data_IF_295852137107
#
_entry.id   IF_295852137107
#
_cell.length_a   1.000
_cell.length_b   1.000
_cell.length_c   1.000
_cell.angle_alpha   90.00
_cell.angle_beta   90.00
_cell.angle_gamma   90.00
#
_symmetry.space_group_name_H-M   'P 1'
#
loop_
_entity.id
_entity.type
_entity.pdbx_description
1 polymer ?
#
# COMPACT_ATOMS: atom_id res chain seq x y z
N UNK A 1 31.39 -1.91 4.42
CA UNK A 1 30.81 -1.01 3.69
C UNK A 1 29.58 -0.84 3.05
N UNK A 2 29.20 0.06 2.61
CA UNK A 2 27.56 0.83 2.78
C UNK A 2 27.03 0.25 1.22
N UNK A 3 26.06 -0.26 1.24
CA UNK A 3 25.53 -0.59 -0.19
C UNK A 3 24.16 -0.18 -0.54
N UNK A 4 23.58 0.01 -1.58
CA UNK A 4 22.41 0.63 -2.39
C UNK A 4 21.43 -0.24 -2.92
N UNK A 5 20.46 -0.34 -2.90
CA UNK A 5 19.72 -1.03 -3.80
C UNK A 5 19.27 -0.45 -4.65
N UNK A 6 19.19 -0.91 -5.92
CA UNK A 6 18.49 -0.27 -7.26
C UNK A 6 17.23 -1.01 -7.90
N UNK A 7 16.71 -0.77 -8.56
CA UNK A 7 15.30 -1.29 -9.10
C UNK A 7 15.65 -2.62 -9.37
N UNK A 8 16.47 -3.52 -10.01
CA UNK A 8 16.90 -4.30 -10.47
C UNK A 8 17.34 -5.59 -9.69
N UNK A 9 17.21 -4.96 -8.45
CA UNK A 9 17.30 -5.81 -7.31
C UNK A 9 18.87 -5.50 -6.91
N UNK A 10 20.04 -5.47 -7.84
CA UNK A 10 21.40 -4.99 -7.46
C UNK A 10 21.80 -4.31 -5.90
N UNK A 11 22.72 -4.89 -5.36
CA UNK A 11 23.42 -3.90 -4.21
C UNK A 11 24.89 -3.02 -4.59
N UNK A 12 24.51 -1.99 -5.29
CA UNK A 12 25.54 -1.34 -5.40
C UNK A 12 26.33 -0.54 -4.55
N UNK A 13 27.64 -0.05 -4.45
CA UNK A 13 28.31 0.59 -4.15
C UNK A 13 27.64 2.43 -4.27
N UNK A 14 28.27 3.10 -3.19
CA UNK A 14 27.41 4.69 -3.15
C UNK A 14 28.24 5.25 -4.75
N UNK A 15 28.94 5.05 -5.01
CA UNK A 15 29.74 5.67 -6.43
C UNK A 15 28.93 5.02 -7.36
N UNK A 16 28.66 4.00 -7.47
CA UNK A 16 27.59 3.10 -8.43
C UNK A 16 26.35 3.67 -8.57
N UNK A 17 25.69 3.87 -6.97
CA UNK A 17 24.45 4.75 -7.24
C UNK A 17 24.52 6.07 -7.23
N UNK A 18 25.10 6.83 -7.57
CA UNK A 18 25.47 8.47 -7.85
C UNK A 18 25.33 8.30 -9.35
N UNK A 19 26.05 7.48 -9.76
CA UNK A 19 25.73 7.28 -11.40
C UNK A 19 24.80 6.90 -12.03
N UNK A 20 23.70 6.14 -11.01
CA UNK A 20 22.30 5.62 -11.35
C UNK A 20 21.05 6.41 -10.34
N UNK A 21 21.11 7.76 -10.37
CA UNK A 21 20.10 8.46 -9.16
C UNK A 21 18.78 7.31 -9.40
N UNK A 22 18.19 7.87 -10.69
CA UNK A 22 17.16 7.45 -11.25
C UNK A 22 16.48 5.69 -10.68
N UNK A 23 17.80 4.84 -11.07
CA UNK A 23 17.33 3.26 -10.50
C UNK A 23 17.21 3.00 -8.78
N UNK A 24 17.88 4.11 -8.25
CA UNK A 24 17.60 4.21 -6.88
C UNK A 24 16.40 4.80 -6.56
N UNK A 25 16.48 5.72 -6.68
CA UNK A 25 15.11 6.97 -6.16
C UNK A 25 13.91 5.82 -5.82
N UNK A 26 13.35 4.86 -6.33
CA UNK A 26 12.39 4.19 -6.25
C UNK A 26 12.54 2.17 -5.99
N UNK A 27 13.41 1.99 -5.09
CA UNK A 27 13.77 0.82 -5.38
C UNK A 27 13.05 0.16 -3.74
N UNK A 28 12.68 0.69 -2.88
CA UNK A 28 11.80 -0.16 -1.93
C UNK A 28 11.71 -1.17 -1.91
N UNK A 29 10.30 -1.29 -2.62
CA UNK A 29 9.72 -2.50 -3.39
C UNK A 29 9.86 -3.66 -3.47
N UNK A 30 11.25 -3.68 -4.24
CA UNK A 30 11.79 -4.99 -4.59
C UNK A 30 12.73 -6.26 -3.85
N UNK A 31 13.01 -5.63 -2.52
CA UNK A 31 13.28 -5.89 -1.63
C UNK A 31 11.85 -6.67 -0.56
N UNK A 32 10.50 -6.03 -0.88
CA UNK A 32 9.67 -6.86 -0.05
C UNK A 32 9.34 -8.11 -1.20
N UNK A 33 9.54 -7.89 -2.53
CA UNK A 33 9.35 -8.99 -3.77
C UNK A 33 9.99 -10.13 -3.35
N UNK A 34 11.53 -9.53 -3.55
CA UNK A 34 12.70 -10.69 -2.73
C UNK A 34 11.96 -11.64 -1.62
N UNK A 35 11.89 -10.97 -0.70
CA UNK A 35 11.16 -11.61 0.26
C UNK A 35 10.36 -12.91 0.33
N UNK A 36 9.04 -12.23 -0.86
CA UNK A 36 8.35 -13.03 -0.91
C UNK A 36 8.53 -14.00 -1.89
N UNK A 37 9.49 -13.64 -2.72
CA UNK A 37 10.46 -15.11 -3.88
C UNK A 37 11.04 -16.39 -3.19
N UNK A 38 11.95 -16.08 -1.68
CA UNK A 38 12.33 -16.85 -1.38
C UNK A 38 10.70 -17.94 -0.38
N UNK A 39 9.60 -17.08 -0.35
CA UNK A 39 8.46 -17.94 0.26
C UNK A 39 7.70 -18.69 -0.68
N UNK A 40 7.50 -18.49 -1.83
CA UNK A 40 7.55 -19.16 -3.14
C UNK A 40 7.33 -18.75 -4.40
N UNK A 41 8.06 -19.63 -5.16
CA UNK A 41 8.74 -19.22 -6.32
C UNK A 41 7.61 -18.34 -7.36
N UNK A 42 6.10 -18.28 -7.19
CA UNK A 42 5.31 -17.62 -7.78
C UNK A 42 4.44 -17.25 -7.14
N UNK A 43 4.49 -15.90 -7.22
CA UNK A 43 3.64 -15.42 -6.27
C UNK A 43 3.31 -13.68 -6.63
N UNK A 44 2.30 -12.68 -5.79
CA UNK A 44 2.13 -11.40 -6.27
C UNK A 44 2.12 -10.61 -4.56
N UNK A 45 2.73 -9.60 -4.35
CA UNK A 45 3.10 -9.05 -2.75
C UNK A 45 2.01 -7.33 -3.54
N UNK A 46 1.07 -7.55 -2.18
CA UNK A 46 0.63 -6.07 -2.27
C UNK A 46 0.95 -5.29 -0.76
N UNK A 47 2.11 -4.71 -1.22
CA UNK A 47 2.47 -3.91 -0.08
C UNK A 47 1.68 -2.56 0.17
N UNK A 48 1.37 -2.19 1.48
CA UNK A 48 0.40 -1.03 1.42
C UNK A 48 0.90 -0.04 2.43
N UNK A 49 1.46 0.95 1.89
CA UNK A 49 1.79 1.53 2.99
C UNK A 49 1.11 2.96 3.70
N UNK A 50 1.74 3.83 4.39
CA UNK A 50 0.87 5.03 4.62
C UNK A 50 0.22 5.80 3.00
N UNK A 51 1.35 5.91 1.97
CA UNK A 51 1.11 6.69 1.64
C UNK A 51 0.21 5.81 -0.26
N UNK A 52 1.17 5.13 -0.73
CA UNK A 52 1.13 4.31 -1.45
C UNK A 52 1.07 2.78 -1.51
N UNK A 53 0.82 1.93 -2.42
CA UNK A 53 0.32 0.64 -2.43
C UNK A 53 1.16 -0.21 -4.28
N UNK A 54 2.15 -0.74 -3.34
CA UNK A 54 3.08 -1.52 -4.36
C UNK A 54 2.36 -3.05 -4.96
N UNK A 55 2.60 -3.40 -5.68
CA UNK A 55 1.76 -4.57 -6.31
C UNK A 55 2.98 -5.32 -7.21
N UNK A 56 3.58 -6.33 -6.45
CA UNK A 56 4.59 -6.89 -6.86
C UNK A 56 4.60 -8.01 -7.31
N UNK A 57 4.52 -8.31 -8.53
CA UNK A 57 4.41 -9.22 -9.41
C UNK A 57 5.99 -10.55 -8.86
N UNK A 58 5.96 -11.88 -8.52
CA UNK A 58 7.03 -12.67 -9.05
C UNK A 58 6.76 -13.79 -9.52
N UNK A 59 7.58 -14.56 -10.59
CA UNK A 59 7.53 -15.54 -10.65
C UNK A 59 8.93 -15.94 -11.29
N UNK A 60 9.21 -17.21 -10.99
CA UNK A 60 10.02 -18.73 -10.72
C UNK A 60 11.36 -18.11 -10.08
N UNK A 61 11.07 -17.53 -9.25
CA UNK A 61 11.81 -16.90 -7.82
C UNK A 61 12.24 -15.71 -8.34
N UNK A 62 11.74 -14.92 -9.14
CA UNK A 62 12.67 -13.66 -9.22
C UNK A 62 11.54 -12.61 -8.97
N UNK A 63 11.58 -11.05 -8.83
CA UNK A 63 10.95 -10.33 -8.80
C UNK A 63 11.05 -9.56 -9.95
N UNK A 64 9.71 -9.87 -10.84
CA UNK A 64 9.54 -9.63 -12.47
C UNK A 64 8.55 -8.30 -12.95
N UNK A 65 8.74 -7.26 -11.72
CA UNK A 65 8.32 -5.97 -12.08
C UNK A 65 8.88 -5.26 -13.68
N UNK A 66 7.41 -5.08 -14.17
CA UNK A 66 8.32 -4.15 -15.76
C UNK A 66 8.45 -2.90 -15.71
N UNK A 67 8.04 -2.20 -14.85
CA UNK A 67 8.24 -0.50 -14.37
C UNK A 67 9.73 -0.39 -13.48
N UNK A 68 10.24 0.42 -14.37
CA UNK A 68 11.86 0.76 -13.90
C UNK A 68 11.54 1.92 -13.16
N UNK A 69 10.68 2.68 -13.37
CA UNK A 69 10.23 4.10 -12.52
C UNK A 69 8.95 4.27 -12.09
N UNK A 70 8.23 5.31 -11.44
CA UNK A 70 7.46 5.38 -10.68
C UNK A 70 6.05 5.30 -12.22
N UNK A 71 6.59 6.34 -13.23
CA UNK A 71 5.49 6.77 -14.38
C UNK A 71 5.49 5.27 -14.95
N UNK A 72 6.24 4.34 -15.21
CA UNK A 72 6.42 3.27 -15.66
C UNK A 72 5.51 2.46 -14.40
N UNK A 73 5.37 2.52 -13.10
CA UNK A 73 4.56 1.27 -12.75
C UNK A 73 3.15 1.86 -12.76
N UNK A 74 2.99 3.38 -12.60
CA UNK A 74 1.73 3.65 -12.29
C UNK A 74 1.04 3.05 -13.85
N UNK A 75 1.87 3.08 -14.96
CA UNK A 75 0.86 2.41 -16.16
C UNK A 75 0.66 1.36 -15.95
N UNK A 76 1.72 0.40 -15.44
CA UNK A 76 1.46 -0.77 -15.34
C UNK A 76 0.06 -1.52 -14.49
N UNK A 77 0.33 -0.50 -13.72
CA UNK A 77 -0.21 -0.86 -12.24
C UNK A 77 0.28 -1.42 -10.83
N UNK A 78 1.58 -1.79 -10.88
CA UNK A 78 2.68 -1.78 -9.98
C UNK A 78 2.93 -0.78 -9.05
N UNK A 79 2.30 0.39 -8.61
CA UNK A 79 2.34 1.52 -8.01
C UNK A 79 0.52 1.94 -8.06
N UNK A 80 0.35 1.94 -7.00
CA UNK A 80 -1.14 2.47 -6.61
C UNK A 80 -0.63 3.93 -5.86
N UNK A 81 -1.30 5.13 -6.08
CA UNK A 81 -1.16 6.54 -5.21
C UNK A 81 -2.38 6.06 -4.20
N UNK A 82 -2.27 5.46 -3.65
CA UNK A 82 -3.21 5.01 -1.93
C UNK A 82 -2.88 4.06 -0.72
N UNK A 83 -3.13 4.98 0.42
CA UNK A 83 -2.49 4.37 1.52
C UNK A 83 -3.15 4.28 2.38
N UNK A 84 -2.81 4.13 3.42
CA UNK A 84 -3.51 4.12 5.11
C UNK A 84 -3.87 5.46 5.52
N UNK A 85 -2.97 6.58 5.34
CA UNK A 85 -2.97 7.36 6.36
C UNK A 85 -2.91 8.57 5.16
N UNK A 86 -2.37 9.15 4.23
CA UNK A 86 -1.90 10.52 3.55
C UNK A 86 -2.51 11.13 2.31
N UNK A 87 -3.36 9.77 2.08
CA UNK A 87 -4.15 10.27 0.69
C UNK A 87 -5.21 11.44 1.00
N UNK A 88 -5.23 12.39 0.24
CA UNK A 88 -6.28 13.43 -0.19
C UNK A 88 -7.52 12.07 -0.63
N UNK A 89 -8.85 12.51 0.26
CA UNK A 89 -9.82 12.22 -0.37
C UNK A 89 -10.62 12.09 -1.30
N UNK A 90 -10.28 13.82 -2.02
CA UNK A 90 -10.52 13.93 -3.43
C UNK A 90 -9.88 13.21 -5.04
N UNK A 91 -8.21 12.77 -3.87
CA UNK A 91 -7.90 11.77 -5.18
C UNK A 91 -8.00 10.51 -4.68
N UNK A 92 -9.20 10.07 -4.19
CA UNK A 92 -9.88 8.97 -4.04
C UNK A 92 -11.38 9.05 -4.88
N UNK A 93 -12.17 9.94 -4.51
CA UNK A 93 -13.40 9.76 -5.12
C UNK A 93 -13.40 11.02 -5.28
N UNK A 94 -14.32 11.32 -6.49
CA UNK A 94 -14.95 12.64 -7.26
C UNK A 94 -16.25 12.93 -6.83
N UNK A 95 -17.10 11.88 -5.92
CA UNK A 95 -18.36 11.93 -5.17
C UNK A 95 -18.74 11.09 -4.57
N UNK A 96 -19.36 11.08 -3.65
CA UNK A 96 -19.91 11.25 -2.33
C UNK A 96 -21.80 10.30 -1.81
N UNK A 97 -22.11 9.20 -1.97
CA UNK A 97 -23.21 9.32 -1.12
C UNK A 97 -23.62 10.05 0.08
N UNK A 98 -25.01 10.91 -0.22
CA UNK A 98 -25.43 11.71 1.26
C UNK A 98 -26.50 11.97 0.93
N UNK A 99 -27.63 11.30 1.92
CA UNK A 99 -29.20 11.18 2.03
C UNK A 99 -29.65 10.83 0.67
N UNK A 100 -29.10 9.70 -0.47
CA UNK A 100 -29.84 9.31 -1.39
C UNK A 100 -28.79 9.90 -2.78
N UNK A 101 -28.29 10.76 -2.74
CA UNK A 101 -27.86 11.24 -3.48
C UNK A 101 -26.38 11.54 -3.83
N UNK A 102 -25.83 11.37 -5.13
CA UNK A 102 -24.29 11.76 -5.02
C UNK A 102 -23.96 13.01 -5.11
N UNK A 103 -23.04 13.32 -4.41
CA UNK A 103 -22.66 15.29 -4.16
C UNK A 103 -20.95 15.24 -4.63
N UNK A 104 -20.98 16.01 -5.16
CA UNK A 104 -19.67 16.33 -6.36
C UNK A 104 -18.80 16.72 -4.83
N UNK A 105 -17.32 16.05 -4.29
CA UNK A 105 -16.63 16.64 -3.42
C UNK A 105 -15.69 18.12 -3.39
N UNK A 106 -15.00 18.29 -2.62
CA UNK A 106 -14.00 19.57 -2.71
C UNK A 106 -12.64 18.85 -3.00
N UNK A 107 -11.94 19.39 -4.19
CA UNK A 107 -10.51 19.50 -3.97
C UNK A 107 -9.73 19.84 -3.01
N UNK A 108 -10.03 20.89 -2.22
CA UNK A 108 -9.84 21.32 -0.81
C UNK A 108 -8.99 20.06 -0.22
N UNK A 109 -7.32 19.80 1.08
CA UNK A 109 -7.42 18.88 1.48
C UNK A 109 -7.71 19.21 2.46
N UNK A 110 -9.13 18.71 3.05
CA UNK A 110 -10.14 18.70 4.43
C UNK A 110 -9.66 16.95 4.93
N UNK A 111 -9.51 16.40 4.30
CA UNK A 111 -9.76 14.74 4.78
C UNK A 111 -8.88 14.22 3.96
N UNK A 112 -7.99 13.41 4.70
CA UNK A 112 -7.23 11.99 3.87
C UNK A 112 -7.73 10.72 5.04
N UNK A 113 -7.21 9.55 3.86
CA UNK A 113 -7.45 8.42 4.06
C UNK A 113 -7.30 7.76 5.72
N UNK A 114 -6.59 8.51 6.72
CA UNK A 114 -6.48 8.53 7.96
C UNK A 114 -7.52 8.68 8.54
N UNK A 115 -8.54 9.90 7.82
CA UNK A 115 -9.65 10.10 8.62
C UNK A 115 -10.81 9.17 8.28
N UNK A 116 -10.50 8.50 7.43
CA UNK A 116 -11.72 7.59 6.76
C UNK A 116 -11.39 6.12 6.95
N UNK A 117 -10.18 5.19 7.77
CA UNK A 117 -9.76 4.29 8.40
C UNK A 117 -10.11 4.38 9.69
N UNK A 118 -9.88 5.67 10.28
CA UNK A 118 -10.07 5.74 12.25
C UNK A 118 -11.53 5.84 12.48
N UNK A 119 -12.48 6.56 11.53
CA UNK A 119 -13.73 6.74 11.32
C UNK A 119 -14.50 4.94 10.96
N UNK A 120 -13.50 4.35 10.51
CA UNK A 120 -14.32 2.84 10.35
C UNK A 120 -13.59 1.90 11.26
N UNK A 121 -12.85 2.58 12.18
CA UNK A 121 -11.86 1.61 13.20
C UNK A 121 -11.38 0.50 12.67
N UNK A 122 -10.51 0.86 11.28
CA UNK A 122 -9.85 0.18 10.74
C UNK A 122 -8.42 0.56 11.10
N UNK A 123 -7.62 1.76 12.17
CA UNK A 123 -7.01 1.69 12.95
C UNK A 123 -6.96 2.45 14.10
N UNK A 124 -6.20 2.38 15.05
CA UNK A 124 -6.50 3.41 16.16
C UNK A 124 -5.82 4.92 16.00
N UNK A 125 -6.08 5.65 16.98
CA UNK A 125 -5.95 7.20 17.18
C UNK A 125 -4.24 6.78 16.74
N UNK A 126 -3.21 6.01 17.80
CA UNK A 126 -1.97 6.04 17.78
C UNK A 126 -1.61 5.33 16.63
N UNK A 127 -1.92 4.88 15.63
CA UNK A 127 -1.85 4.45 14.09
C UNK A 127 -2.03 5.75 13.51
N UNK A 128 -2.45 6.16 13.66
CA UNK A 128 -2.34 7.50 13.24
C UNK A 128 -0.85 8.95 12.75
N UNK A 129 -0.03 8.30 12.76
CA UNK A 129 0.87 8.83 13.08
C UNK A 129 1.40 10.04 12.16
N UNK A 130 0.87 10.90 11.14
CA UNK A 130 0.91 11.38 10.50
C UNK A 130 0.14 12.77 10.60
N UNK A 131 0.86 14.09 10.66
CA UNK A 131 -0.30 15.41 10.39
C UNK A 131 -1.30 15.23 9.91
N UNK A 132 -2.67 15.62 10.54
CA UNK A 132 -3.96 15.89 10.07
C UNK A 132 -3.87 16.90 9.62
N UNK A 133 -5.10 17.25 8.55
CA UNK A 133 -4.82 18.15 7.34
C UNK A 133 -5.47 19.53 7.77
N UNK A 134 -5.74 19.93 8.87
CA UNK A 134 -5.90 21.25 9.56
C UNK A 134 -5.41 21.33 10.90
N UNK A 135 -4.18 20.31 11.50
CA UNK A 135 -3.51 20.47 12.53
C UNK A 135 -4.30 19.87 13.99
N UNK A 136 -5.51 19.55 14.06
CA UNK A 136 -6.30 19.10 15.19
C UNK A 136 -5.97 17.72 15.44
N UNK A 137 -6.79 16.92 16.46
CA UNK A 137 -6.49 15.91 17.17
C UNK A 137 -7.04 14.28 16.01
N UNK A 138 -6.84 13.91 16.51
CA UNK A 138 -7.00 12.32 16.02
C UNK A 138 -8.32 11.81 16.99
N UNK A 139 -9.04 12.53 17.41
CA UNK A 139 -10.06 11.78 18.23
C UNK A 139 -11.37 11.22 16.69
N UNK A 140 -12.40 10.18 16.72
CA UNK A 140 -13.37 10.14 16.02
C UNK A 140 -14.37 11.45 15.54
N UNK A 141 -14.48 12.16 16.61
CA UNK A 141 -15.04 13.44 16.44
C UNK A 141 -14.49 14.66 15.19
N UNK A 142 -12.89 14.91 15.53
CA UNK A 142 -12.09 15.56 14.82
C UNK A 142 -11.91 14.96 13.75
N UNK A 143 -11.67 13.97 13.65
CA UNK A 143 -11.80 13.07 11.73
C UNK A 143 -12.96 13.32 11.17
N UNK A 144 -14.16 13.04 12.11
CA UNK A 144 -15.71 12.98 11.26
C UNK A 144 -15.65 14.70 10.61
N UNK A 145 -15.69 16.18 11.55
CA UNK A 145 -15.02 17.26 11.13
C UNK A 145 -14.44 17.48 9.93
N UNK A 146 -13.14 16.82 9.77
CA UNK A 146 -12.31 16.77 8.84
C UNK A 146 -13.30 16.10 7.35
N UNK A 147 -14.10 15.18 7.61
CA UNK A 147 -14.52 14.02 6.27
C UNK A 147 -15.76 14.85 5.93
N UNK A 148 -16.79 15.74 6.91
CA UNK A 148 -17.94 16.13 6.56
C UNK A 148 -17.48 17.46 5.80
N UNK A 149 -16.45 18.01 6.10
CA UNK A 149 -15.59 19.46 4.91
C UNK A 149 -15.47 18.95 3.46
N UNK A 150 -15.02 17.57 3.41
CA UNK A 150 -15.31 16.92 1.73
C UNK A 150 -16.49 17.81 1.00
N UNK A 151 -17.46 17.69 1.53
CA UNK A 151 -18.63 18.02 0.70
C UNK A 151 -19.46 19.62 1.01
N UNK A 152 -18.71 20.19 1.36
CA UNK A 152 -18.56 21.40 2.25
C UNK A 152 -19.65 21.82 3.53
N UNK A 153 -20.01 20.35 4.09
CA UNK A 153 -20.65 20.73 5.31
C UNK A 153 -19.81 20.64 7.12
N UNK A 154 -20.77 20.58 7.84
CA UNK A 154 -20.15 20.24 9.13
C UNK A 154 -20.26 19.37 9.75
N UNK A 155 -20.60 19.18 11.04
CA UNK A 155 -21.04 17.92 12.43
C UNK A 155 -22.77 18.59 12.88
N UNK A 156 -23.24 19.85 12.44
CA UNK A 156 -24.65 20.40 12.61
C UNK A 156 -25.08 19.71 11.50
N UNK A 157 -24.63 19.77 10.08
CA UNK A 157 -25.77 19.32 8.67
C UNK A 157 -25.42 17.89 8.79
N UNK A 158 -24.64 17.31 9.14
CA UNK A 158 -24.12 16.28 8.74
C UNK A 158 -24.02 14.98 9.92
N UNK A 159 -24.75 14.23 10.30
CA UNK A 159 -25.09 12.95 11.56
C UNK A 159 -23.67 12.24 10.93
N UNK A 160 -23.26 11.52 12.15
CA UNK A 160 -21.97 10.58 12.31
C UNK A 160 -22.51 9.69 11.30
N UNK A 161 -23.65 9.17 11.33
CA UNK A 161 -24.10 7.93 10.64
C UNK A 161 -23.95 8.25 9.07
N UNK A 162 -24.34 9.27 8.74
CA UNK A 162 -23.88 10.19 6.95
C UNK A 162 -22.06 10.05 7.08
N UNK A 163 -21.44 10.43 7.59
CA UNK A 163 -20.32 9.98 7.70
C UNK A 163 -19.71 9.55 7.68
N UNK A 164 -20.00 7.98 8.37
CA UNK A 164 -19.67 6.94 7.96
C UNK A 164 -20.37 6.39 7.19
N UNK A 165 -21.36 6.14 6.47
CA UNK A 165 -22.04 6.18 5.30
C UNK A 165 -20.50 6.50 3.93
N UNK A 166 -20.10 8.51 3.93
CA UNK A 166 -19.15 8.93 2.97
C UNK A 166 -17.39 7.63 3.36
N UNK A 167 -17.26 7.54 4.84
CA UNK A 167 -16.21 7.08 5.02
C UNK A 167 -16.33 5.61 4.01
N UNK A 168 -16.94 4.79 4.52
CA UNK A 168 -17.28 3.79 3.78
C UNK A 168 -17.27 3.70 2.51
N UNK A 169 -18.14 4.39 1.84
CA UNK A 169 -17.96 4.68 0.51
C UNK A 169 -16.40 4.99 -0.53
N UNK A 170 -15.68 5.82 0.33
CA UNK A 170 -14.41 6.01 0.00
C UNK A 170 -13.13 5.28 -0.03
N UNK A 171 -13.48 4.08 1.66
CA UNK A 171 -12.70 3.07 1.36
C UNK A 171 -12.90 2.21 0.61
N UNK A 172 -14.14 1.75 0.29
CA UNK A 172 -14.07 0.94 -1.33
C UNK A 172 -13.66 1.22 -2.21
N UNK A 173 -13.82 2.41 -2.56
CA UNK A 173 -13.33 2.95 -3.78
C UNK A 173 -12.06 3.07 -3.62
N UNK A 174 -11.06 3.13 -2.58
CA UNK A 174 -9.65 3.07 -2.33
C UNK A 174 -9.40 1.41 -2.76
N UNK A 175 -10.33 0.46 -2.31
CA UNK A 175 -9.68 -1.24 -2.85
C UNK A 175 -10.06 -1.22 -4.13
N UNK A 176 -11.29 -0.26 -4.75
CA UNK A 176 -11.09 -0.29 -6.33
C UNK A 176 -10.26 -0.12 -6.99
N UNK A 177 -9.33 1.24 -6.68
CA UNK A 177 -8.13 1.12 -7.39
C UNK A 177 -6.79 0.45 -6.80
N UNK A 178 -7.10 -0.30 -6.18
CA UNK A 178 -5.83 -1.18 -6.13
C UNK A 178 -6.32 -2.13 -6.50
N UNK A 179 -7.77 -2.99 -6.84
CA UNK A 179 -8.24 -4.07 -7.44
C UNK A 179 -8.05 -3.84 -8.95
N UNK A 180 -8.26 -2.46 -9.33
CA UNK A 180 -7.34 -2.22 -10.60
C UNK A 180 -6.16 -2.03 -11.40
N UNK A 181 -5.39 -1.60 -9.97
CA UNK A 181 -3.95 -2.66 -10.33
C UNK A 181 -3.64 -3.27 -10.54
N UNK A 182 -4.57 -4.57 -9.73
CA UNK A 182 -4.37 -5.97 -9.74
C UNK A 182 -4.36 -6.27 -11.27
N UNK A 183 -5.80 -6.06 -11.76
CA UNK A 183 -5.84 -6.18 -13.31
C UNK A 183 -4.88 -5.75 -14.12
N UNK A 184 -4.49 -4.92 -14.01
CA UNK A 184 -3.47 -4.72 -15.07
C UNK A 184 -2.12 -5.49 -14.74
N UNK A 185 -1.34 -5.89 -13.56
CA UNK A 185 0.00 -6.34 -12.98
C UNK A 185 -0.90 -7.96 -13.65
N UNK A 186 -1.80 -8.17 -13.57
CA UNK A 186 -2.16 -9.79 -13.77
C UNK A 186 -2.30 -9.81 -15.42
N UNK A 187 -2.89 -8.74 -15.98
CA UNK A 187 -2.54 -8.95 -17.29
C UNK A 187 -1.61 -8.85 -18.32
N UNK A 188 -0.25 -8.73 -17.50
CA UNK A 188 1.00 -9.32 -17.97
C UNK A 188 1.39 -10.54 -17.55
N UNK A 189 1.27 -10.65 -16.22
CA UNK A 189 1.01 -11.90 -15.52
C UNK A 189 0.05 -12.99 -15.56
N UNK A 190 -0.67 -13.78 -16.40
CA UNK A 190 -1.80 -14.05 -16.08
C UNK A 190 -1.80 -15.15 -15.12
N UNK A 191 -1.32 -16.05 -15.16
CA UNK A 191 -0.66 -17.33 -14.19
C UNK A 191 -0.26 -17.11 -13.01
N UNK A 192 -0.11 -15.74 -12.77
CA UNK A 192 0.40 -15.72 -11.05
C UNK A 192 -1.21 -15.06 -10.33
N UNK A 193 -2.57 -15.18 -11.51
CA UNK A 193 -3.81 -15.30 -10.71
C UNK A 193 -4.26 -16.51 -9.59
N UNK A 194 -3.62 -17.75 -10.18
CA UNK A 194 -3.93 -18.61 -9.56
C UNK A 194 -2.80 -19.20 -8.48
N UNK A 195 -1.74 -18.35 -8.26
CA UNK A 195 -1.07 -18.54 -7.47
C UNK A 195 -1.01 -17.67 -6.06
N UNK A 196 -0.19 -18.33 -4.81
CA UNK A 196 -0.33 -16.97 -3.58
C UNK A 196 -0.12 -15.66 -4.19
N UNK A 197 -1.22 -15.17 -2.87
CA UNK A 197 -1.04 -13.61 -2.68
C UNK A 197 -0.34 -13.27 -1.06
N UNK A 198 0.47 -12.65 -1.44
CA UNK A 198 1.08 -11.77 0.02
C UNK A 198 0.61 -10.28 0.60
N UNK A 199 0.14 -10.22 0.87
CA UNK A 199 -0.11 -8.87 1.88
C UNK A 199 0.88 -8.55 2.62
N UNK A 200 1.52 -7.02 2.86
CA UNK A 200 2.29 -6.83 3.43
C UNK A 200 2.16 -5.24 3.81
N UNK A 201 2.91 -4.47 4.80
CA UNK A 201 2.83 -2.99 5.20
C UNK A 201 1.30 -2.77 6.09
N UNK A 202 1.62 -1.45 6.53
CA UNK A 202 0.68 -1.27 7.38
C UNK A 202 -1.23 -1.39 7.22
N UNK A 203 -1.61 -1.12 5.63
CA UNK A 203 -2.22 -1.39 4.60
C UNK A 203 -2.62 -2.78 4.38
N UNK A 204 -2.12 -3.90 5.33
CA UNK A 204 -1.85 -5.53 4.82
C UNK A 204 -3.47 -6.18 4.62
N UNK A 205 -3.90 -5.88 5.76
CA UNK A 205 -4.87 -6.44 6.76
C UNK A 205 -6.59 -5.24 6.25
N UNK A 206 -5.74 -4.69 6.09
CA UNK A 206 -6.96 -3.31 6.12
C UNK A 206 -7.74 -3.22 4.40
N UNK A 207 -6.82 -3.05 3.31
CA UNK A 207 -6.50 -2.33 2.05
C UNK A 207 -6.66 -3.58 1.07
N UNK A 208 -5.05 -4.45 0.88
CA UNK A 208 -4.39 -5.96 0.18
C UNK A 208 -5.67 -6.65 0.52
N UNK A 209 -5.67 -7.04 1.60
CA UNK A 209 -6.22 -8.71 1.60
C UNK A 209 -7.58 -8.14 1.05
N UNK A 210 -8.43 -7.45 1.13
CA UNK A 210 -9.67 -7.29 0.93
C UNK A 210 -9.57 -6.85 -1.20
N UNK A 211 -8.48 -6.17 -1.68
CA UNK A 211 -8.38 -5.82 -3.01
C UNK A 211 -7.91 -7.51 -3.45
N UNK A 212 -7.03 -7.81 -2.93
CA UNK A 212 -6.79 -9.58 -3.73
C UNK A 212 -8.16 -10.68 -3.81
N UNK A 213 -9.19 -10.29 -2.43
CA UNK A 213 -10.40 -10.95 -2.55
C UNK A 213 -11.38 -10.29 -3.61
N UNK A 214 -11.42 -9.25 -3.93
CA UNK A 214 -12.35 -8.70 -4.75
C UNK A 214 -11.84 -8.72 -6.02
N UNK A 215 -10.77 -8.53 -6.53
CA UNK A 215 -10.07 -9.31 -7.65
C UNK A 215 -10.08 -10.71 -7.89
N UNK A 216 -10.16 -11.55 -7.15
CA UNK A 216 -10.78 -12.95 -7.37
C UNK A 216 -9.34 -13.69 -6.71
N UNK A 217 -8.49 -13.23 -6.27
CA UNK A 217 -6.94 -14.11 -5.72
C UNK A 217 -7.89 -15.21 -4.49
N UNK A 218 -7.72 -16.39 -4.70
CA UNK A 218 -8.29 -18.02 -3.45
C UNK A 218 -6.62 -17.84 -3.05
N UNK A 219 -5.81 -17.94 -2.92
CA UNK A 219 -4.25 -18.10 -1.73
C UNK A 219 -3.98 -17.03 -1.22
N UNK A 220 -4.50 -16.84 -0.31
CA UNK A 220 -3.92 -15.45 0.70
C UNK A 220 -3.20 -15.51 1.82
N UNK A 221 -2.10 -15.00 1.75
CA UNK A 221 -0.77 -15.04 2.87
C UNK A 221 -0.73 -13.60 3.69
N UNK A 222 -0.52 -13.87 4.68
CA UNK A 222 -0.12 -12.53 5.84
C UNK A 222 1.14 -12.45 5.68
N UNK A 223 2.34 -11.81 5.31
CA UNK A 223 3.71 -11.51 5.06
C UNK A 223 4.05 -12.00 6.60
N UNK A 224 3.37 -11.34 7.67
CA UNK A 224 3.63 -10.98 8.87
C UNK A 224 3.47 -12.27 9.67
N UNK A 225 3.00 -13.09 9.16
CA UNK A 225 2.96 -14.56 9.75
C UNK A 225 4.57 -15.32 9.58
N UNK A 226 4.98 -15.27 9.14
CA UNK A 226 6.58 -15.54 8.07
C UNK A 226 7.85 -14.38 8.69
N UNK A 227 7.91 -13.45 9.09
CA UNK A 227 8.62 -12.95 9.17
C UNK A 227 8.54 -11.49 10.61
N UNK A 228 7.32 -11.35 11.00
CA UNK A 228 7.00 -10.89 12.30
C UNK A 228 6.05 -9.25 11.90
N UNK A 229 4.96 -9.04 12.75
CA UNK A 229 4.30 -8.03 12.42
C UNK A 229 4.90 -6.56 13.06
N UNK A 230 5.74 -6.33 13.74
CA UNK A 230 7.13 -5.40 13.14
C UNK A 230 7.94 -5.30 12.20
N UNK A 231 8.14 -6.15 11.68
CA UNK A 231 8.85 -6.47 10.11
C UNK A 231 8.14 -6.36 9.49
N UNK A 232 7.06 -6.66 9.19
CA UNK A 232 6.07 -6.39 7.86
C UNK A 232 5.36 -5.39 7.54
N UNK A 233 5.51 -4.12 8.91
CA UNK A 233 5.12 -3.37 9.06
C UNK A 233 6.55 -2.22 7.90
N UNK A 234 7.88 -3.00 7.68
CA UNK A 234 8.43 -2.26 7.65
C UNK A 234 9.60 -3.19 6.39
N UNK A 235 8.53 -3.95 5.65
CA UNK A 235 8.69 -4.87 4.76
C UNK A 235 10.00 -4.65 3.74
N UNK A 236 9.85 -3.56 3.23
CA UNK A 236 11.29 -3.20 2.55
C UNK A 236 12.74 -3.11 3.08
N UNK A 237 12.65 -2.61 4.34
CA UNK A 237 13.86 -2.62 5.42
C UNK A 237 13.98 -3.83 5.79
N UNK A 238 13.75 -4.89 6.40
CA UNK A 238 13.84 -6.27 6.77
C UNK A 238 14.24 -6.73 5.43
N UNK A 239 13.37 -7.10 4.11
CA UNK A 239 13.85 -7.64 3.00
C UNK A 239 15.43 -6.85 2.09
N UNK A 240 15.57 -5.53 2.40
CA UNK A 240 17.03 -5.33 2.12
C UNK A 240 18.13 -5.99 3.04
N UNK A 241 18.08 -5.70 4.40
CA UNK A 241 18.73 -6.64 5.46
C UNK A 241 18.96 -7.54 5.02
N UNK A 242 18.14 -8.50 4.96
CA UNK A 242 18.46 -10.39 4.47
C UNK A 242 19.35 -10.44 2.83
N UNK A 243 19.00 -9.50 2.21
CA UNK A 243 19.73 -9.29 0.89
C UNK A 243 20.95 -8.90 0.91
N UNK A 244 21.35 -8.26 1.74
CA UNK A 244 22.81 -7.37 2.41
C UNK A 244 23.81 -8.90 2.97
N UNK A 245 22.58 -9.57 3.70
CA UNK A 245 23.36 -10.83 4.68
C UNK A 245 23.62 -11.83 3.10
N UNK A 246 22.58 -12.13 2.13
CA UNK A 246 22.38 -13.18 1.47
C UNK A 246 24.04 -12.44 0.49
N UNK A 247 24.16 -11.10 0.30
CA UNK A 247 25.08 -10.97 -0.69
C UNK A 247 26.81 -10.99 0.28
N UNK A 248 26.66 -11.07 1.63
CA UNK A 248 28.47 -10.87 2.30
C UNK A 248 28.21 -12.51 2.90
N UNK A 249 27.62 -13.22 2.52
CA UNK A 249 26.87 -14.68 3.49
C UNK A 249 27.10 -15.73 2.33
N UNK A 250 26.25 -15.31 1.67
CA UNK A 250 25.73 -16.52 0.85
C UNK A 250 24.13 -16.64 1.14
N UNK A 251 23.59 -17.82 0.64
CA UNK A 251 21.92 -17.59 0.47
C UNK A 251 21.67 -18.22 2.15
N UNK A 252 20.64 -17.30 2.84
CA UNK A 252 20.37 -17.54 4.59
C UNK A 252 20.01 -18.65 4.63
N UNK A 253 20.38 -19.71 5.15
CA UNK A 253 20.10 -21.02 5.79
C UNK A 253 18.75 -20.71 6.64
N UNK A 254 18.51 -19.97 7.58
CA UNK A 254 17.67 -19.36 8.46
C UNK A 254 16.57 -17.77 8.32
N UNK A 255 15.48 -18.08 8.00
CA UNK A 255 15.12 -16.38 8.13
C UNK A 255 13.66 -15.90 8.05
N UNK A 256 13.03 -17.53 7.98
CA UNK A 256 11.32 -17.53 8.34
C UNK A 256 11.04 -17.89 9.57
N UNK A 257 9.95 -17.66 9.92
CA UNK A 257 9.47 -18.09 10.75
C UNK A 257 8.10 -18.99 10.80
N UNK A 258 8.43 -20.42 10.75
CA UNK A 258 7.35 -21.48 10.60
C UNK A 258 6.97 -21.97 11.96
#
# INVERSE_FOLDING_TARGET
>A
DMKVLNVKGELLTIEEARKKPLEVAAANWFATGWLASKLDEDCVVVDVGSTTTSIIPVLNGNVTAKGKNDLEKLMLGELVYTGVLRTNVAAIVSQVPIKGKLVNVSSEFFAQSGDVHLILENIKAKDYTVDTPDGRGVSLNEAAARLSKVVCADLELLTLKEIKTIAKYVYEAQIQQIVEGLKKVIKHFPTLKFKPAYTAGLGGKILAWRALKKAGFKILKDLSKFIGASEAKAAPAFGLAFMGVEFLEGEPKKWRRC
#
